data_IF_474547443624
#
_entry.id   IF_474547443624
#
_cell.length_a   1.000
_cell.length_b   1.000
_cell.length_c   1.000
_cell.angle_alpha   90.00
_cell.angle_beta   90.00
_cell.angle_gamma   90.00
#
_symmetry.space_group_name_H-M   'P 1'
#
loop_
_entity.id
_entity.type
_entity.pdbx_description
1 polymer ?
#
# COMPACT_ATOMS: atom_id res chain seq x y z
N UNK A 1 2.15 -7.76 -1.66
CA UNK A 1 1.52 -8.40 -2.25
C UNK A 1 1.27 -9.92 -1.30
N UNK A 2 0.43 -10.74 -1.41
CA UNK A 2 0.45 -12.02 -0.72
C UNK A 2 0.28 -13.03 -2.20
N UNK A 3 0.27 -12.46 -3.38
CA UNK A 3 0.48 -13.35 -4.16
C UNK A 3 1.76 -13.81 -4.96
N UNK A 4 2.65 -15.06 -4.32
CA UNK A 4 3.62 -15.32 -4.55
C UNK A 4 4.19 -14.81 -6.21
N UNK A 5 3.63 -15.35 -7.02
CA UNK A 5 3.49 -15.20 -8.50
C UNK A 5 3.76 -13.59 -8.93
N UNK A 6 3.26 -13.20 -8.24
CA UNK A 6 3.04 -11.63 -8.62
C UNK A 6 4.74 -10.96 -8.11
N UNK A 7 4.70 -11.32 -7.38
CA UNK A 7 6.10 -10.77 -6.43
C UNK A 7 7.04 -11.40 -6.94
N UNK A 8 7.50 -12.30 -7.79
CA UNK A 8 8.76 -12.75 -8.43
C UNK A 8 8.62 -11.92 -9.72
N UNK A 9 7.59 -12.02 -10.58
CA UNK A 9 7.37 -11.14 -11.89
C UNK A 9 7.86 -9.61 -11.21
N UNK A 10 7.35 -9.03 -10.60
CA UNK A 10 7.59 -7.95 -10.30
C UNK A 10 9.12 -7.53 -9.54
N UNK A 11 9.41 -8.41 -9.28
CA UNK A 11 11.04 -8.61 -8.87
C UNK A 11 11.77 -8.99 -9.98
N UNK A 12 11.76 -9.12 -11.02
CA UNK A 12 12.42 -8.92 -12.14
C UNK A 12 12.05 -7.70 -13.33
N UNK A 13 11.59 -6.77 -12.46
CA UNK A 13 11.07 -5.52 -13.11
C UNK A 13 9.92 -5.52 -14.40
N UNK A 14 9.30 -6.23 -14.37
CA UNK A 14 7.95 -6.78 -15.44
C UNK A 14 6.60 -6.22 -14.65
N UNK A 15 5.85 -6.03 -15.78
CA UNK A 15 4.54 -5.65 -14.71
C UNK A 15 3.33 -6.78 -15.28
N UNK A 16 2.87 -6.98 -14.41
CA UNK A 16 1.40 -8.05 -14.13
C UNK A 16 -0.09 -7.01 -15.03
N UNK A 17 0.17 -6.01 -15.34
CA UNK A 17 -0.83 -4.94 -16.29
C UNK A 17 -0.37 -4.24 -16.79
N UNK A 18 -1.07 -3.64 -17.88
CA UNK A 18 -0.40 -2.79 -18.80
C UNK A 18 -0.76 -1.51 -18.06
N UNK A 19 0.19 -0.09 -18.06
CA UNK A 19 0.49 0.75 -17.64
C UNK A 19 1.83 1.40 -18.51
N UNK A 20 1.35 2.23 -19.15
CA UNK A 20 2.84 2.82 -19.79
C UNK A 20 3.69 3.48 -19.35
N UNK A 21 5.18 3.31 -19.50
CA UNK A 21 6.00 3.84 -18.86
C UNK A 21 6.27 3.10 -17.59
N UNK A 22 5.34 2.23 -17.08
CA UNK A 22 5.86 1.62 -15.63
C UNK A 22 6.81 0.28 -15.21
N UNK A 23 6.89 -0.30 -16.68
CA UNK A 23 8.07 -1.71 -16.48
C UNK A 23 9.45 -0.87 -16.79
N UNK A 24 9.49 0.17 -17.23
CA UNK A 24 10.89 1.19 -17.39
C UNK A 24 10.86 1.90 -16.84
N UNK A 25 9.98 2.30 -15.75
CA UNK A 25 10.27 2.59 -13.90
C UNK A 25 10.68 1.84 -13.33
N UNK A 26 10.16 0.41 -13.51
CA UNK A 26 10.46 -0.83 -12.46
C UNK A 26 12.22 -1.31 -12.53
N UNK A 27 12.62 -1.13 -13.82
CA UNK A 27 13.74 -1.58 -14.32
C UNK A 27 14.86 -0.78 -13.89
N UNK A 28 14.44 0.56 -13.79
CA UNK A 28 15.21 1.55 -13.24
C UNK A 28 15.31 1.33 -11.93
N UNK A 29 14.51 1.28 -11.02
CA UNK A 29 14.48 0.92 -9.42
C UNK A 29 14.49 -0.26 -8.82
N UNK A 30 14.12 -1.48 -9.46
CA UNK A 30 14.13 -2.74 -8.89
C UNK A 30 15.44 -3.54 -8.50
N UNK A 31 16.21 -3.67 -7.02
CA UNK A 31 16.97 -3.83 -6.54
C UNK A 31 17.01 -5.56 -7.90
N UNK A 32 18.91 -5.93 -7.95
CA UNK A 32 19.38 -6.80 -8.55
C UNK A 32 19.04 -6.75 -9.79
N UNK A 33 18.72 -5.89 -10.46
CA UNK A 33 18.81 -5.34 -12.59
C UNK A 33 19.84 -4.75 -12.54
N UNK A 34 20.76 -5.04 -13.49
CA UNK A 34 21.81 -4.69 -14.27
C UNK A 34 21.62 -2.76 -14.25
N UNK A 35 22.10 -2.18 -13.89
CA UNK A 35 21.85 -0.77 -14.01
C UNK A 35 21.11 0.33 -13.19
N UNK A 36 20.19 -0.89 -12.44
CA UNK A 36 18.91 -0.11 -11.70
C UNK A 36 19.68 0.24 -10.71
N UNK A 37 19.07 1.32 -10.04
CA UNK A 37 19.32 2.29 -8.83
C UNK A 37 18.90 1.48 -7.29
N UNK A 38 18.26 0.43 -7.24
CA UNK A 38 18.57 -0.76 -6.16
C UNK A 38 17.10 -0.42 -5.12
N UNK A 39 16.47 0.75 -5.19
CA UNK A 39 15.82 1.29 -4.22
C UNK A 39 14.31 0.93 -3.92
N UNK A 40 13.72 -0.21 -5.09
CA UNK A 40 12.65 -0.40 -4.72
C UNK A 40 12.98 -1.72 -4.52
N UNK A 41 12.27 -3.45 -3.74
CA UNK A 41 12.07 -4.42 -3.53
C UNK A 41 10.50 -4.73 -3.39
N UNK A 42 10.13 -5.88 -4.07
CA UNK A 42 8.79 -6.27 -3.63
C UNK A 42 9.54 -7.88 -2.45
N UNK A 43 7.99 -8.05 -1.52
CA UNK A 43 8.54 -9.32 -0.73
C UNK A 43 6.88 -9.71 -0.17
N UNK A 44 7.08 -10.87 0.09
CA UNK A 44 5.53 -11.05 0.93
C UNK A 44 5.77 -11.54 2.27
N UNK A 45 7.12 -11.10 2.91
CA UNK A 45 7.34 -10.98 4.59
C UNK A 45 6.77 -9.56 4.94
N UNK A 46 6.50 -9.87 5.76
CA UNK A 46 5.19 -8.79 7.06
C UNK A 46 6.55 -7.90 7.86
N UNK A 47 7.19 -8.95 8.32
CA UNK A 47 8.37 -9.10 9.32
C UNK A 47 9.39 -8.21 8.58
N UNK A 48 9.58 -8.29 6.89
CA UNK A 48 10.45 -7.02 6.25
C UNK A 48 9.62 -5.64 6.30
N UNK A 49 8.62 -5.72 5.97
CA UNK A 49 7.85 -4.49 5.63
C UNK A 49 7.93 -3.05 7.09
N UNK A 50 7.59 -4.06 8.18
CA UNK A 50 7.37 -4.16 9.32
C UNK A 50 8.45 -3.47 10.16
N UNK A 51 9.85 -3.84 9.47
CA UNK A 51 11.08 -3.41 9.57
C UNK A 51 11.43 -2.46 8.82
N UNK A 52 11.20 -2.34 7.40
CA UNK A 52 12.03 -1.30 6.89
C UNK A 52 10.99 -0.01 6.32
N UNK A 53 10.26 0.17 6.99
CA UNK A 53 8.98 1.21 6.56
C UNK A 53 9.06 2.24 7.76
N UNK A 54 9.13 3.17 7.43
CA UNK A 54 9.04 4.18 8.57
C UNK A 54 7.70 4.63 8.35
N UNK A 55 6.76 4.65 7.08
CA UNK A 55 5.61 5.14 6.18
C UNK A 55 5.15 3.63 5.70
N UNK A 56 4.44 3.17 5.71
CA UNK A 56 3.42 2.35 5.36
C UNK A 56 2.10 2.45 4.55
N UNK A 57 2.09 2.42 3.20
CA UNK A 57 0.94 2.87 2.43
C UNK A 57 0.32 1.63 2.36
N UNK A 58 -1.19 1.50 2.75
CA UNK A 58 -2.40 0.27 2.61
C UNK A 58 -2.92 0.69 1.72
N UNK A 59 -2.49 -0.10 0.03
CA UNK A 59 -3.22 0.01 -1.46
C UNK A 59 -4.05 -0.80 -2.15
N UNK A 60 -4.77 -1.60 -0.95
CA UNK A 60 -5.63 -3.14 -1.26
C UNK A 60 -7.05 -2.88 -1.74
N UNK A 61 -7.42 -3.28 -2.84
CA UNK A 61 -8.78 -3.55 -2.89
C UNK A 61 -9.99 -3.36 -2.16
N UNK A 62 -10.73 -2.15 -2.44
CA UNK A 62 -12.50 -2.38 -1.21
C UNK A 62 -13.12 -2.55 -2.77
N UNK A 63 -13.39 -3.67 -3.76
CA UNK A 63 -14.34 -3.91 -4.20
C UNK A 63 -15.95 -3.79 -3.81
N UNK A 64 -16.89 -3.59 -4.12
CA UNK A 64 -18.41 -3.32 -3.53
C UNK A 64 -18.54 -5.07 -3.20
N UNK A 65 -19.42 -5.40 -2.01
CA UNK A 65 -20.06 -6.30 -1.77
C UNK A 65 -21.44 -6.86 -2.81
N UNK A 66 -21.02 -8.49 -2.51
CA UNK A 66 -21.94 -8.72 -3.94
C UNK A 66 -23.60 -8.66 -3.09
N UNK A 67 -24.82 -7.98 -3.45
CA UNK A 67 -26.04 -7.50 -3.70
C UNK A 67 -26.26 -6.78 -2.85
N UNK A 68 -25.10 -5.64 -2.17
CA UNK A 68 -25.09 -4.74 -1.11
C UNK A 68 -24.32 -3.23 -1.60
N UNK A 69 -25.15 -2.03 -1.12
CA UNK A 69 -24.57 -0.93 -1.76
C UNK A 69 -23.38 -0.73 -0.43
N UNK A 70 -22.74 -1.79 -0.68
CA UNK A 70 -21.06 -1.64 0.41
C UNK A 70 -20.34 -1.94 0.20
N UNK A 71 -18.82 -1.42 0.69
CA UNK A 71 -17.50 -1.83 -0.31
C UNK A 71 -17.47 -2.96 0.72
N UNK A 72 -16.64 -3.97 0.24
CA UNK A 72 -16.12 -4.99 1.04
C UNK A 72 -14.36 -4.29 1.78
N UNK A 73 -14.56 -4.75 2.84
CA UNK A 73 -13.49 -3.77 3.79
C UNK A 73 -12.52 -5.21 4.12
N UNK A 74 -12.71 -6.29 3.90
CA UNK A 74 -12.18 -7.26 4.28
C UNK A 74 -10.93 -7.64 4.16
N UNK A 75 -10.46 -6.78 2.40
CA UNK A 75 -8.97 -7.01 2.78
C UNK A 75 -7.85 -6.03 3.25
N UNK A 76 -8.88 -4.77 2.89
CA UNK A 76 -8.12 -3.55 4.22
C UNK A 76 -7.86 -3.93 5.52
N UNK A 77 -8.72 -4.82 6.28
CA UNK A 77 -9.24 -5.25 7.96
C UNK A 77 -7.78 -6.05 7.52
N UNK A 78 -7.74 -6.63 6.98
CA UNK A 78 -6.76 -8.13 6.59
C UNK A 78 -5.02 -7.38 6.54
N UNK A 79 -5.48 -6.63 5.83
CA UNK A 79 -3.84 -5.73 5.64
C UNK A 79 -3.38 -5.08 6.71
N UNK A 80 -4.34 -4.51 7.44
CA UNK A 80 -4.22 -3.84 8.79
C UNK A 80 -3.72 -5.19 10.16
N UNK A 81 -4.20 -5.62 10.20
CA UNK A 81 -4.20 -7.44 10.88
C UNK A 81 -3.19 -7.67 10.84
N UNK A 82 -2.23 -7.89 9.48
CA UNK A 82 -1.53 -8.39 9.10
C UNK A 82 0.43 -8.27 9.57
N UNK A 83 -0.07 -6.53 9.13
CA UNK A 83 1.04 -5.74 9.35
C UNK A 83 1.05 -5.23 11.05
N UNK A 84 0.22 -4.90 11.20
CA UNK A 84 0.38 -4.35 12.83
C UNK A 84 1.06 -4.79 13.92
N UNK A 85 0.92 -6.52 14.19
CA UNK A 85 1.72 -7.16 14.96
C UNK A 85 3.66 -6.81 14.50
N UNK A 86 3.76 -6.24 13.52
CA UNK A 86 5.30 -6.12 13.28
C UNK A 86 5.81 -4.65 13.63
N UNK A 87 4.61 -3.84 13.68
CA UNK A 87 4.87 -2.69 14.03
C UNK A 87 5.19 -2.07 15.55
N UNK A 88 6.94 -2.65 15.72
CA UNK A 88 7.66 -2.51 17.28
C UNK A 88 8.41 -0.85 17.62
N UNK A 89 7.96 0.15 16.14
CA UNK A 89 8.70 1.40 16.64
C UNK A 89 7.46 2.88 15.87
N UNK A 90 7.76 3.87 16.73
CA UNK A 90 6.98 4.82 16.03
C UNK A 90 7.05 4.55 14.46
N UNK A 91 5.74 4.76 13.70
CA UNK A 91 5.46 4.90 12.28
C UNK A 91 4.28 5.39 11.87
N UNK A 92 4.07 5.97 10.40
CA UNK A 92 2.89 6.25 10.28
C UNK A 92 2.49 5.22 9.31
N UNK A 93 1.27 4.66 9.33
CA UNK A 93 0.51 3.77 8.35
C UNK A 93 -0.40 5.01 7.57
N UNK A 94 -0.40 4.40 6.54
CA UNK A 94 -1.25 5.63 5.23
C UNK A 94 -2.20 4.92 4.59
N UNK A 95 -3.67 4.96 4.86
CA UNK A 95 -4.86 4.12 4.23
C UNK A 95 -4.64 4.80 2.67
N UNK A 96 -4.61 4.04 1.62
CA UNK A 96 -4.59 4.73 0.73
C UNK A 96 -5.71 4.00 -0.55
N UNK A 97 -6.34 3.14 -0.13
CA UNK A 97 -7.99 2.69 -0.63
C UNK A 97 -9.05 3.07 -0.48
N UNK A 98 -10.11 3.59 -1.33
CA UNK A 98 -11.31 4.13 -1.57
C UNK A 98 -11.90 3.14 0.09
N UNK A 99 -12.60 4.33 0.53
CA UNK A 99 -12.92 3.47 1.74
C UNK A 99 -13.92 4.30 2.25
N UNK A 100 -15.51 3.94 2.81
CA UNK A 100 -16.18 4.47 3.30
C UNK A 100 -15.71 5.86 4.73
N UNK A 101 -16.43 6.73 4.79
CA UNK A 101 -16.22 7.32 6.09
C UNK A 101 -16.70 6.78 7.33
N UNK A 102 -15.34 7.34 8.39
CA UNK A 102 -15.16 6.56 9.51
C UNK A 102 -14.61 5.45 9.66
N UNK A 103 -13.92 4.78 8.39
CA UNK A 103 -13.27 3.58 8.24
C UNK A 103 -11.72 3.93 8.97
N UNK A 104 -11.42 5.47 9.12
CA UNK A 104 -9.79 5.92 9.08
C UNK A 104 -9.90 5.38 10.52
N UNK A 105 -10.93 6.11 11.75
CA UNK A 105 -10.80 6.34 13.13
C UNK A 105 -11.10 5.08 14.00
N UNK A 106 -12.12 3.93 12.96
CA UNK A 106 -12.13 2.76 13.60
C UNK A 106 -11.25 1.94 13.31
N UNK A 107 -10.04 2.03 12.43
CA UNK A 107 -8.79 1.19 12.14
C UNK A 107 -7.48 1.53 12.34
N UNK A 108 -7.58 3.31 13.12
CA UNK A 108 -6.75 3.70 14.15
C UNK A 108 -6.35 2.90 15.36
N UNK A 109 -7.90 2.81 16.03
CA UNK A 109 -8.15 1.77 17.60
C UNK A 109 -7.62 0.91 17.06
N UNK A 110 -7.91 0.18 16.15
CA UNK A 110 -7.59 -1.33 16.32
C UNK A 110 -5.83 -1.71 15.53
N UNK A 111 -5.37 -0.69 15.05
CA UNK A 111 -3.95 -0.52 15.00
C UNK A 111 -2.88 -0.12 16.02
N UNK A 112 -3.52 0.69 16.95
CA UNK A 112 -3.25 0.86 18.47
C UNK A 112 -3.11 -0.46 19.38
N UNK A 113 -4.45 -1.03 18.89
CA UNK A 113 -4.45 -2.26 19.98
C UNK A 113 -3.31 -3.52 19.35
N UNK A 114 -3.57 -3.73 17.94
CA UNK A 114 -2.94 -4.89 17.69
C UNK A 114 -1.02 -4.27 17.54
N UNK A 115 -0.69 -3.14 17.40
CA UNK A 115 0.40 -2.81 17.24
C UNK A 115 1.29 -2.98 18.87
N UNK A 116 2.39 -3.87 18.29
CA UNK A 116 3.36 -3.60 19.65
C UNK A 116 4.05 -2.26 19.68
N UNK A 117 4.32 -1.39 19.82
CA UNK A 117 4.36 0.09 19.51
C UNK A 117 2.97 0.99 20.13
N UNK A 118 1.75 -0.23 20.30
CA UNK A 118 0.34 0.98 20.68
C UNK A 118 0.01 2.32 19.84
N UNK A 119 -0.40 3.30 20.74
CA UNK A 119 -0.99 4.23 20.03
C UNK A 119 0.65 5.09 18.75
N UNK A 120 1.69 4.72 19.25
CA UNK A 120 3.00 5.17 18.12
C UNK A 120 2.68 5.09 17.24
N UNK A 121 1.57 4.04 16.66
CA UNK A 121 1.30 3.51 15.17
C UNK A 121 0.23 4.93 14.61
N UNK A 122 0.85 5.61 14.04
CA UNK A 122 -0.36 6.68 13.89
C UNK A 122 -1.11 5.86 12.25
N UNK A 123 -2.57 6.67 12.07
CA UNK A 123 -2.97 6.81 10.87
C UNK A 123 -3.69 7.96 9.81
N UNK A 124 -2.80 8.14 8.71
CA UNK A 124 -3.06 8.93 8.34
C UNK A 124 -3.86 8.31 7.00
N UNK A 125 -4.63 9.04 6.19
CA UNK A 125 -5.60 8.67 4.75
C UNK A 125 -5.07 10.01 3.90
N UNK A 126 -4.70 9.53 2.76
CA UNK A 126 -3.96 10.00 1.11
C UNK A 126 -4.49 9.20 0.32
N UNK A 127 -5.96 9.38 -0.19
CA UNK A 127 -6.75 9.17 -1.19
C UNK A 127 -6.13 9.00 -2.42
N UNK A 128 -6.14 8.27 -3.36
CA UNK A 128 -5.68 8.50 -4.89
C UNK A 128 -6.96 8.60 -5.87
N UNK A 129 -6.44 9.48 -7.26
CA UNK A 129 -7.23 9.96 -7.91
C UNK A 129 -6.83 9.11 -9.39
N UNK A 130 -6.26 8.30 -9.90
CA UNK A 130 -5.74 8.19 -10.53
C UNK A 130 -6.69 7.24 -11.64
N UNK A 131 -6.27 7.62 -13.21
CA UNK A 131 -6.82 6.68 -14.14
C UNK A 131 -6.12 5.76 -15.20
N UNK A 132 -6.59 4.37 -14.61
CA UNK A 132 -6.11 3.25 -15.53
C UNK A 132 -5.35 3.84 -16.96
N UNK A 133 -4.03 3.38 -17.23
CA UNK A 133 -3.44 3.83 -18.57
C UNK A 133 -2.52 4.91 -18.38
N UNK A 134 -3.25 5.55 -16.90
CA UNK A 134 -2.53 7.00 -17.11
C UNK A 134 -1.74 7.41 -15.62
N UNK A 135 -1.54 6.29 -14.73
CA UNK A 135 -1.38 5.88 -13.32
C UNK A 135 -0.37 7.05 -12.80
N UNK A 136 0.73 6.47 -14.13
CA UNK A 136 2.47 7.12 -13.65
C UNK A 136 2.41 8.75 -14.05
N UNK A 137 2.03 9.01 -14.88
CA UNK A 137 1.65 10.52 -15.20
C UNK A 137 0.71 11.16 -13.86
N UNK A 138 -0.64 10.64 -13.28
CA UNK A 138 -1.03 11.17 -12.71
C UNK A 138 -0.97 11.36 -11.36
N UNK A 139 0.28 10.81 -11.25
CA UNK A 139 1.22 9.87 -9.84
C UNK A 139 1.95 11.47 -9.81
N UNK A 140 2.82 11.09 -10.97
CA UNK A 140 3.66 12.31 -11.41
C UNK A 140 3.38 13.73 -10.98
N UNK A 141 2.46 13.87 -11.84
CA UNK A 141 1.66 15.57 -12.08
C UNK A 141 0.02 15.72 -11.57
N UNK A 142 -0.39 15.51 -9.76
CA UNK A 142 -1.40 15.39 -10.10
C UNK A 142 -1.99 16.94 -9.66
N UNK A 143 -2.92 16.89 -10.32
CA UNK A 143 -4.06 18.20 -9.88
C UNK A 143 -3.99 18.62 -7.91
N UNK A 144 -4.35 17.64 -7.55
CA UNK A 144 -3.91 18.20 -5.95
C UNK A 144 -3.24 16.58 -5.65
N UNK A 145 -3.38 16.85 -4.07
CA UNK A 145 -2.57 15.99 -3.06
C UNK A 145 -3.95 15.99 -1.72
N UNK A 146 -4.51 15.17 -1.25
CA UNK A 146 -5.64 14.98 -0.31
C UNK A 146 -5.08 14.29 1.12
N UNK A 147 -4.55 14.64 1.81
CA UNK A 147 -4.04 14.04 2.85
C UNK A 147 -5.43 14.64 4.46
N UNK A 148 -5.81 13.31 4.81
CA UNK A 148 -6.20 13.41 6.28
C UNK A 148 -5.71 13.24 7.40
N UNK A 149 -5.42 14.12 8.46
CA UNK A 149 -4.60 13.56 9.30
C UNK A 149 -5.33 13.72 10.99
#
# INVERSE_FOLDING_TARGET
DIVPEKIELLSTGRVPMYEPGLEEMLQRHVAGIEGSTGRLRFTTSWEEVGEFGDVHFVCVNTPQKHGEYACDMSYVDSAFDALAPHLTRPVLVVGKSTVPVGSAARLAARLAELAPVGAGAELAWNPEFLREGFAVQDTLHPDRIVVGV
#
